data_IF_377836166672
#
_entry.id   IF_377836166672
#
_cell.length_a   1.000
_cell.length_b   1.000
_cell.length_c   1.000
_cell.angle_alpha   90.00
_cell.angle_beta   90.00
_cell.angle_gamma   90.00
#
_symmetry.space_group_name_H-M   'P 1'
#
loop_
_entity.id
_entity.type
_entity.pdbx_description
1 polymer ?
#
# COMPACT_ATOMS: atom_id res chain seq x y z
N UNK A 1 -14.15 -2.30 13.42
CA UNK A 1 -12.99 -1.04 12.98
C UNK A 1 -13.13 -1.24 11.50
N UNK A 2 -13.23 -0.29 10.97
CA UNK A 2 -13.40 -0.22 9.58
C UNK A 2 -11.86 1.15 8.67
N UNK A 3 -11.33 0.05 7.81
CA UNK A 3 -10.11 0.60 7.48
C UNK A 3 -10.45 0.83 6.24
N UNK A 4 -9.66 1.79 5.68
CA UNK A 4 -9.60 2.06 4.21
C UNK A 4 -8.66 1.44 3.44
N UNK A 5 -9.09 0.81 2.46
CA UNK A 5 -7.91 0.12 1.67
C UNK A 5 -7.97 0.78 0.08
N UNK A 6 -6.60 1.62 -0.24
CA UNK A 6 -6.77 1.97 -1.67
C UNK A 6 -6.14 0.83 -2.66
N UNK A 7 -6.66 0.80 -3.88
CA UNK A 7 -6.17 -0.12 -4.80
C UNK A 7 -5.70 1.21 -6.12
N UNK A 8 -4.53 1.14 -6.11
CA UNK A 8 -3.58 2.00 -7.40
C UNK A 8 -3.83 1.30 -8.51
N UNK A 9 -4.18 1.85 -9.32
CA UNK A 9 -4.52 1.40 -10.84
C UNK A 9 -4.42 2.49 -12.07
N UNK A 10 -3.33 1.31 -12.91
CA UNK A 10 -3.11 2.31 -14.19
C UNK A 10 -2.43 1.01 -15.31
N UNK A 11 -3.53 1.22 -16.31
CA UNK A 11 -3.25 0.02 -17.52
C UNK A 11 -3.22 -1.41 -17.03
N UNK A 12 -4.20 -1.28 -16.21
CA UNK A 12 -5.05 -2.33 -15.78
C UNK A 12 -5.65 -3.67 -16.84
N UNK A 13 -6.21 -2.87 -17.88
CA UNK A 13 -7.45 -3.25 -18.74
C UNK A 13 -7.50 -5.31 -18.85
N UNK A 14 -5.55 -5.37 -18.78
CA UNK A 14 -5.86 -6.84 -19.93
C UNK A 14 -5.76 -7.49 -18.59
N UNK A 15 -5.29 -7.12 -17.80
CA UNK A 15 -5.11 -8.46 -16.06
C UNK A 15 -6.12 -7.97 -14.86
N UNK A 16 -7.26 -7.10 -15.30
CA UNK A 16 -8.52 -7.21 -14.86
C UNK A 16 -9.05 -8.28 -14.45
N UNK A 17 -9.26 -8.73 -13.25
CA UNK A 17 -10.24 -9.98 -12.46
C UNK A 17 -11.17 -9.41 -11.85
N UNK A 18 -12.51 -8.95 -12.24
CA UNK A 18 -13.67 -8.66 -11.73
C UNK A 18 -14.12 -9.74 -10.91
N UNK A 19 -14.06 -10.71 -10.40
CA UNK A 19 -14.54 -11.89 -9.80
C UNK A 19 -13.64 -11.49 -8.44
N UNK A 20 -12.29 -11.71 -9.03
CA UNK A 20 -11.13 -11.88 -7.50
C UNK A 20 -11.48 -10.39 -7.03
N UNK A 21 -11.78 -9.36 -7.65
CA UNK A 21 -12.33 -8.11 -6.77
C UNK A 21 -13.74 -8.44 -6.23
N UNK A 22 -14.70 -8.86 -6.64
CA UNK A 22 -16.13 -9.21 -6.25
C UNK A 22 -15.53 -10.11 -4.57
N UNK A 23 -15.08 -11.03 -4.69
CA UNK A 23 -14.41 -11.89 -3.33
C UNK A 23 -13.23 -11.04 -2.55
N UNK A 24 -12.79 -9.92 -2.50
CA UNK A 24 -12.54 -9.03 -2.09
C UNK A 24 -13.05 -8.42 -1.37
N UNK A 25 -14.18 -7.82 -1.63
CA UNK A 25 -15.42 -6.76 -1.52
C UNK A 25 -16.09 -7.36 -0.30
N UNK A 26 -16.19 -8.48 0.11
CA UNK A 26 -16.65 -9.58 1.21
C UNK A 26 -15.96 -9.22 2.07
N UNK A 27 -14.83 -8.56 2.02
CA UNK A 27 -13.97 -8.55 3.68
C UNK A 27 -14.69 -7.11 4.44
N UNK A 28 -15.78 -6.95 5.13
CA UNK A 28 -16.67 -5.99 5.37
C UNK A 28 -15.90 -4.88 6.49
N UNK A 29 -15.09 -5.18 6.93
CA UNK A 29 -14.42 -4.26 7.74
C UNK A 29 -13.57 -3.46 6.65
N UNK A 30 -13.34 -3.78 5.28
CA UNK A 30 -12.73 -2.34 4.61
C UNK A 30 -13.34 -1.91 3.66
N UNK A 31 -13.26 -0.25 3.73
CA UNK A 31 -13.96 0.41 2.66
C UNK A 31 -12.79 0.50 1.27
N UNK A 32 -13.16 0.09 0.05
CA UNK A 32 -12.45 0.23 -1.25
C UNK A 32 -12.30 1.44 -1.82
N UNK A 33 -11.29 2.08 -2.04
CA UNK A 33 -10.98 2.95 -3.35
C UNK A 33 -10.19 2.64 -4.62
N UNK A 34 -10.86 2.20 -5.61
CA UNK A 34 -9.81 2.21 -6.54
C UNK A 34 -9.85 3.82 -7.38
N UNK A 35 -8.63 4.19 -7.80
CA UNK A 35 -7.57 5.22 -8.30
C UNK A 35 -7.33 4.58 -9.18
N UNK A 36 -8.05 5.14 -10.08
CA UNK A 36 -7.24 5.38 -11.53
C UNK A 36 -6.24 6.55 -11.77
N UNK A 37 -4.73 6.04 -11.57
CA UNK A 37 -3.72 6.93 -11.90
C UNK A 37 -3.49 7.23 -13.55
N UNK A 38 -4.60 7.92 -14.25
CA UNK A 38 -4.25 8.58 -15.72
C UNK A 38 -4.11 7.58 -16.57
N UNK A 39 -4.77 6.39 -16.66
CA UNK A 39 -4.79 5.42 -17.63
C UNK A 39 -4.88 5.92 -18.84
N UNK A 40 -4.29 5.21 -19.80
CA UNK A 40 -4.25 5.18 -21.44
C UNK A 40 -5.29 3.90 -22.22
N UNK A 41 -5.34 3.28 -21.81
CA UNK A 41 -6.42 2.10 -21.89
C UNK A 41 -7.89 2.40 -21.12
N UNK A 42 -8.45 0.97 -21.30
CA UNK A 42 -9.93 0.98 -20.94
C UNK A 42 -10.44 1.01 -19.09
N UNK A 43 -9.01 1.38 -18.75
CA UNK A 43 -9.27 0.91 -16.96
C UNK A 43 -10.11 1.58 -16.19
N UNK A 44 -10.57 3.14 -17.23
CA UNK A 44 -10.95 3.53 -16.55
C UNK A 44 -13.07 3.19 -16.54
N UNK A 45 -13.09 3.14 -17.45
CA UNK A 45 -14.25 2.22 -17.98
C UNK A 45 -14.73 1.27 -16.78
N UNK A 46 -13.70 0.28 -17.42
CA UNK A 46 -13.86 -0.78 -16.21
C UNK A 46 -13.93 -0.54 -15.03
N UNK A 47 -13.56 0.38 -14.26
CA UNK A 47 -13.22 0.58 -12.65
C UNK A 47 -14.84 1.11 -12.47
N UNK A 48 -15.24 1.96 -13.71
CA UNK A 48 -16.73 2.88 -13.26
C UNK A 48 -17.47 2.00 -13.97
N UNK A 49 -17.68 0.87 -14.34
CA UNK A 49 -18.99 -0.36 -14.62
C UNK A 49 -18.74 -1.26 -13.29
N UNK A 50 -17.15 -1.97 -12.86
CA UNK A 50 -17.36 -2.45 -11.86
C UNK A 50 -17.65 -1.61 -10.08
N UNK A 51 -17.28 -0.86 -10.36
CA UNK A 51 -17.68 -0.18 -9.22
C UNK A 51 -19.46 0.34 -8.84
N UNK A 52 -20.01 0.86 -9.71
CA UNK A 52 -21.20 0.52 -10.36
C UNK A 52 -22.05 -0.54 -9.82
N UNK A 53 -22.12 -1.36 -10.44
CA UNK A 53 -22.38 -3.04 -10.33
C UNK A 53 -22.65 -3.69 -8.74
N UNK A 54 -21.48 -2.90 -7.99
CA UNK A 54 -21.05 -4.02 -6.38
C UNK A 54 -21.40 -2.50 -5.99
N UNK A 55 -21.97 -1.06 -5.82
CA UNK A 55 -22.31 -0.17 -4.77
C UNK A 55 -23.79 -0.78 -4.61
N UNK A 56 -23.81 -1.80 -4.08
CA UNK A 56 -25.27 -1.56 -3.41
C UNK A 56 -24.95 -1.12 -1.99
N UNK A 57 -23.89 -0.93 -1.71
CA UNK A 57 -23.78 0.11 -0.30
C UNK A 57 -22.33 0.94 -0.71
N UNK A 58 -22.55 2.19 -1.36
CA UNK A 58 -21.51 3.15 -1.07
C UNK A 58 -20.62 3.25 -0.36
N UNK A 59 -20.81 2.65 0.41
CA UNK A 59 -19.48 3.25 2.25
C UNK A 59 -18.91 1.94 2.00
N UNK A 60 -18.70 1.09 0.74
CA UNK A 60 -18.11 -0.46 0.82
C UNK A 60 -17.03 0.09 -0.92
N UNK A 61 -17.54 -0.03 -1.80
CA UNK A 61 -16.07 0.49 -3.16
C UNK A 61 -16.68 1.72 -3.67
N UNK A 62 -16.07 2.83 -3.96
CA UNK A 62 -15.80 3.92 -4.27
C UNK A 62 -14.49 4.10 -5.44
N UNK A 63 -14.23 5.60 -6.37
CA UNK A 63 -13.64 5.23 -7.53
C UNK A 63 -13.96 6.66 -7.99
N UNK A 64 -11.93 7.51 -7.72
CA UNK A 64 -11.16 8.34 -7.78
C UNK A 64 -10.55 8.45 -9.05
N UNK A 65 -10.63 9.51 -10.47
CA UNK A 65 -9.62 9.18 -11.31
C UNK A 65 -9.25 10.41 -10.99
N UNK A 66 -7.96 10.19 -11.40
CA UNK A 66 -6.94 11.06 -11.74
C UNK A 66 -6.42 11.52 -13.49
N UNK A 67 -6.36 12.61 -13.49
CA UNK A 67 -6.22 13.19 -14.57
C UNK A 67 -4.79 12.89 -15.67
N UNK A 68 -3.97 12.76 -14.66
CA UNK A 68 -2.20 12.23 -15.39
C UNK A 68 -1.56 11.18 -14.50
N UNK A 69 -0.66 10.47 -15.18
CA UNK A 69 -0.14 9.35 -13.97
C UNK A 69 0.88 9.83 -13.01
N UNK A 70 0.47 10.70 -11.73
CA UNK A 70 1.49 10.60 -10.87
C UNK A 70 2.41 9.41 -10.37
N UNK A 71 2.37 8.29 -10.78
CA UNK A 71 2.93 7.06 -9.71
C UNK A 71 2.55 6.42 -9.22
N UNK A 72 2.41 5.38 -8.65
CA UNK A 72 1.92 4.65 -7.43
C UNK A 72 1.28 5.13 -5.97
N UNK A 73 3.06 5.86 -5.26
CA UNK A 73 2.98 6.21 -4.33
C UNK A 73 1.81 7.40 -4.08
N UNK A 74 2.03 8.43 -5.25
CA UNK A 74 1.09 9.40 -5.06
C UNK A 74 -0.13 9.40 -5.55
N UNK A 75 -0.84 8.32 -6.04
CA UNK A 75 -1.73 7.79 -6.49
C UNK A 75 -2.60 7.31 -5.17
N UNK A 76 -1.83 6.43 -4.39
CA UNK A 76 -2.43 6.09 -3.63
C UNK A 76 -2.79 6.91 -2.25
N UNK A 77 -1.38 7.90 -2.07
CA UNK A 77 -1.28 9.18 -1.05
C UNK A 77 -2.82 10.00 -1.42
N UNK A 78 -3.25 10.26 -2.86
CA UNK A 78 -4.14 11.12 -3.37
C UNK A 78 -5.32 10.51 -3.15
N UNK A 79 -5.72 9.01 -3.05
CA UNK A 79 -6.85 8.32 -2.55
C UNK A 79 -6.97 8.34 -1.16
N UNK A 80 -5.80 8.31 -0.33
CA UNK A 80 -6.14 8.47 0.96
C UNK A 80 -6.27 10.16 1.70
N UNK A 81 -5.85 10.88 1.02
CA UNK A 81 -6.47 12.38 1.34
C UNK A 81 -7.42 12.77 0.71
N UNK A 82 -8.58 11.97 -0.49
CA UNK A 82 -9.62 12.05 -1.05
C UNK A 82 -11.23 11.47 0.20
N UNK A 83 -10.21 10.53 0.65
CA UNK A 83 -11.22 10.20 1.14
C UNK A 83 -11.08 10.53 2.66
N UNK A 84 -10.27 10.87 3.45
CA UNK A 84 -10.01 10.86 4.62
C UNK A 84 -10.11 12.84 4.80
N UNK A 85 -10.41 13.51 3.84
CA UNK A 85 -10.98 14.81 3.88
C UNK A 85 -12.25 14.94 3.54
N UNK A 86 -12.93 13.91 2.81
CA UNK A 86 -14.04 13.57 3.22
C UNK A 86 -14.92 13.49 4.16
N UNK A 87 -14.08 12.91 5.16
CA UNK A 87 -14.69 12.38 6.32
C UNK A 87 -15.20 13.12 7.48
N UNK A 88 -14.45 14.30 7.15
CA UNK A 88 -14.90 15.54 8.31
C UNK A 88 -16.12 16.44 8.16
N UNK A 89 -16.83 15.60 7.62
CA UNK A 89 -18.65 15.54 7.74
C UNK A 89 -18.97 14.75 8.14
N UNK A 90 -17.74 13.61 9.59
CA UNK A 90 -18.96 13.25 9.92
C UNK A 90 -19.11 12.32 10.04
N UNK A 91 -19.51 11.62 8.97
CA UNK A 91 -19.86 9.94 8.17
C UNK A 91 -19.01 8.93 8.06
N UNK A 92 -17.95 8.92 8.50
CA UNK A 92 -17.30 7.55 8.41
C UNK A 92 -15.98 7.90 9.10
N UNK A 93 -15.82 7.46 9.89
CA UNK A 93 -14.14 7.94 11.07
C UNK A 93 -13.23 6.36 10.19
N UNK A 94 -12.23 6.48 9.76
CA UNK A 94 -11.20 5.17 9.57
C UNK A 94 -9.97 5.01 10.33
N UNK A 95 -10.62 4.19 11.28
CA UNK A 95 -9.39 3.63 12.39
C UNK A 95 -7.70 3.37 11.63
N UNK A 96 -7.71 2.89 10.43
CA UNK A 96 -6.58 2.70 9.70
C UNK A 96 -7.08 2.71 7.87
N UNK A 97 -5.58 3.19 7.19
CA UNK A 97 -5.34 3.52 5.93
C UNK A 97 -4.27 2.73 5.65
N UNK A 98 -4.53 1.86 4.29
CA UNK A 98 -3.96 0.91 3.66
C UNK A 98 -3.98 1.20 2.28
N UNK A 99 -3.31 0.13 1.56
CA UNK A 99 -3.00 0.28 0.24
C UNK A 99 -2.69 -1.93 0.00
N UNK A 100 -3.51 -1.79 -1.27
CA UNK A 100 -2.96 -3.12 -2.13
C UNK A 100 -2.99 -2.94 -3.25
N UNK A 101 -1.77 -3.98 -4.00
CA UNK A 101 -1.55 -4.15 -5.42
C UNK A 101 -2.59 -3.91 -6.26
N UNK A 102 -3.23 -3.40 -7.37
CA UNK A 102 -4.36 -3.97 -8.31
C UNK A 102 -3.87 -5.23 -9.04
N UNK A 103 -2.35 -5.81 -9.18
CA UNK A 103 -2.40 -7.20 -9.89
C UNK A 103 -3.07 -8.61 -9.48
N UNK A 104 -4.05 -8.23 -8.35
CA UNK A 104 -4.50 -9.67 -8.03
C UNK A 104 -3.45 -10.51 -7.19
N UNK A 105 -2.31 -10.18 -6.71
CA UNK A 105 -1.06 -11.14 -5.95
C UNK A 105 -2.10 -11.83 -4.59
N UNK A 106 -2.71 -11.14 -4.15
CA UNK A 106 -2.99 -11.30 -2.38
C UNK A 106 -4.51 -12.10 -2.66
N UNK A 107 -4.29 -13.33 -1.55
CA UNK A 107 -5.59 -13.70 -1.28
C UNK A 107 -6.41 -13.25 -0.60
N UNK A 108 -7.94 -13.19 -0.19
CA UNK A 108 -8.78 -12.75 0.84
C UNK A 108 -8.23 -13.42 2.00
N UNK A 109 -7.72 -14.83 2.14
CA UNK A 109 -7.23 -15.16 3.35
C UNK A 109 -6.60 -14.08 4.84
N UNK A 110 -5.33 -13.85 3.58
CA UNK A 110 -4.16 -12.85 4.06
C UNK A 110 -4.52 -11.55 4.41
N UNK A 111 -5.68 -11.05 3.70
CA UNK A 111 -6.39 -9.72 4.02
C UNK A 111 -7.33 -9.67 5.34
N UNK A 112 -8.24 -10.67 5.20
CA UNK A 112 -8.87 -11.19 6.44
C UNK A 112 -7.83 -11.37 7.96
N UNK A 113 -6.75 -11.95 7.44
CA UNK A 113 -5.94 -12.35 8.21
C UNK A 113 -4.64 -10.51 8.57
N UNK A 114 -4.64 -10.07 8.07
CA UNK A 114 -4.02 -8.57 8.23
C UNK A 114 -4.81 -7.69 9.01
N UNK A 115 -6.63 -7.47 8.22
CA UNK A 115 -7.03 -6.42 9.12
C UNK A 115 -7.11 -7.09 10.29
N UNK A 116 -7.63 -8.57 11.23
CA UNK A 116 -7.35 -9.27 12.54
C UNK A 116 -5.92 -8.51 12.94
N UNK A 117 -5.12 -9.22 12.73
CA UNK A 117 -3.61 -8.79 12.89
C UNK A 117 -3.43 -7.25 13.62
N UNK A 118 -3.78 -6.38 12.66
CA UNK A 118 -3.56 -4.82 12.71
C UNK A 118 -4.71 -4.72 13.74
N UNK A 119 -5.98 -5.17 14.15
CA UNK A 119 -6.85 -4.49 15.26
C UNK A 119 -6.14 -4.88 16.66
N UNK A 120 -5.59 -6.30 16.57
CA UNK A 120 -4.82 -6.52 17.79
C UNK A 120 -3.48 -6.13 17.90
N UNK A 121 -2.78 -5.95 17.36
CA UNK A 121 -1.21 -5.24 17.58
C UNK A 121 -1.25 -3.69 17.99
N UNK A 122 -2.52 -3.29 17.06
CA UNK A 122 -2.64 -1.66 17.15
C UNK A 122 -3.77 -1.68 18.31
N UNK A 123 -4.45 -1.95 18.83
CA UNK A 123 -5.13 -2.21 20.05
C UNK A 123 -4.44 -2.49 21.42
N UNK A 124 -3.14 -3.14 21.39
CA UNK A 124 -1.94 -3.33 22.52
C UNK A 124 -1.35 -1.92 22.26
N UNK A 125 -1.43 -0.80 21.59
CA UNK A 125 -0.52 0.43 21.64
C UNK A 125 0.63 0.23 21.12
N UNK A 126 1.12 -1.45 20.75
CA UNK A 126 2.66 -1.46 20.42
C UNK A 126 3.26 -1.16 18.98
N UNK A 127 1.78 -1.15 17.94
CA UNK A 127 2.96 -1.32 16.90
C UNK A 127 1.14 -0.04 16.28
N UNK A 128 1.83 0.55 14.91
CA UNK A 128 1.44 1.59 14.33
C UNK A 128 0.98 1.47 13.14
N UNK A 129 1.35 0.33 12.46
CA UNK A 129 1.24 -0.40 11.23
C UNK A 129 1.50 -1.53 11.05
N UNK A 130 0.71 -2.69 10.17
CA UNK A 130 1.22 -3.89 9.59
C UNK A 130 1.60 -4.03 8.02
N UNK A 131 2.20 -4.16 8.04
CA UNK A 131 2.81 -4.93 6.90
C UNK A 131 2.98 -6.53 6.34
N UNK A 132 2.74 -6.31 4.97
CA UNK A 132 2.63 -8.06 4.54
C UNK A 132 3.91 -8.66 3.96
N UNK A 133 4.72 -9.83 4.01
CA UNK A 133 5.87 -10.00 4.00
C UNK A 133 5.90 -11.59 2.98
N UNK A 134 6.51 -11.68 2.00
CA UNK A 134 6.63 -12.46 0.74
C UNK A 134 8.04 -13.26 1.21
N UNK A 135 8.18 -13.58 2.76
CA UNK A 135 9.43 -14.52 3.24
C UNK A 135 8.87 -16.03 3.43
N UNK A 136 9.72 -16.70 2.61
CA UNK A 136 9.35 -18.12 2.21
C UNK A 136 9.79 -18.76 3.48
N UNK A 137 8.45 -19.19 4.42
CA UNK A 137 8.46 -19.89 5.91
C UNK A 137 7.98 -21.34 5.57
N UNK A 138 8.36 -22.44 6.07
CA UNK A 138 7.93 -23.44 5.82
C UNK A 138 6.79 -23.33 6.07
N UNK A 139 5.60 -23.98 5.32
CA UNK A 139 4.22 -24.37 5.28
C UNK A 139 3.39 -23.36 4.75
N UNK A 140 4.67 -22.23 4.03
CA UNK A 140 3.73 -21.02 3.23
C UNK A 140 4.05 -21.30 1.38
N UNK A 141 3.02 -20.76 0.49
CA UNK A 141 3.81 -21.33 -0.36
C UNK A 141 3.60 -20.09 -1.52
N UNK A 142 4.98 -19.29 -0.98
CA UNK A 142 5.31 -18.16 -1.61
C UNK A 142 6.35 -18.34 -3.15
N UNK A 143 5.80 -18.38 -4.03
CA UNK A 143 6.19 -18.27 -5.17
C UNK A 143 7.08 -17.02 -6.09
N UNK A 144 8.19 -16.88 -5.67
CA UNK A 144 8.94 -15.47 -6.02
C UNK A 144 10.05 -15.56 -6.86
N UNK A 145 10.30 -14.53 -7.70
CA UNK A 145 11.67 -14.63 -8.72
C UNK A 145 12.86 -14.25 -7.69
N UNK A 146 13.55 -15.24 -7.55
CA UNK A 146 15.26 -14.42 -6.54
C UNK A 146 16.01 -12.98 -7.23
N UNK A 147 15.79 -12.77 -8.34
CA UNK A 147 16.31 -11.29 -8.74
C UNK A 147 15.39 -10.47 -7.79
N UNK A 148 14.22 -10.30 -7.77
CA UNK A 148 13.23 -9.19 -6.78
C UNK A 148 13.52 -9.40 -5.50
N UNK A 149 13.89 -11.19 -4.96
CA UNK A 149 14.19 -11.20 -3.71
C UNK A 149 15.71 -10.14 -3.42
N UNK A 150 16.90 -10.27 -3.83
CA UNK A 150 18.10 -9.36 -3.64
C UNK A 150 17.77 -8.22 -3.79
N UNK A 151 17.24 -7.62 -5.17
CA UNK A 151 16.98 -6.09 -4.80
C UNK A 151 16.59 -5.62 -3.50
N UNK A 152 15.02 -6.46 -3.30
CA UNK A 152 14.28 -5.38 -2.09
C UNK A 152 15.12 -5.67 -0.93
N UNK A 153 16.11 -6.67 -0.60
CA UNK A 153 17.20 -6.87 0.55
C UNK A 153 18.52 -5.73 0.49
N UNK A 154 18.95 -5.20 -0.80
CA UNK A 154 19.61 -4.45 -0.96
C UNK A 154 19.39 -2.93 -0.41
N UNK A 155 18.16 -2.66 -0.61
CA UNK A 155 17.44 -1.27 -0.54
C UNK A 155 17.20 -1.74 1.56
N UNK A 156 16.77 -2.56 1.67
CA UNK A 156 16.31 -2.81 3.01
C UNK A 156 17.53 -2.94 3.96
N UNK A 157 18.67 -3.16 3.44
CA UNK A 157 19.78 -3.36 3.99
C UNK A 157 20.82 -2.04 4.17
N UNK A 158 20.21 -1.02 3.27
CA UNK A 158 20.73 0.41 3.31
C UNK A 158 20.15 1.31 3.71
N UNK A 159 18.82 1.16 4.13
CA UNK A 159 17.96 2.29 4.78
C UNK A 159 18.23 1.20 5.99
N UNK A 160 18.55 0.17 7.05
CA UNK A 160 18.56 -0.29 7.98
C UNK A 160 19.92 0.45 9.01
N UNK A 161 21.10 0.52 7.97
CA UNK A 161 22.03 0.94 8.05
C UNK A 161 21.83 2.49 8.79
N UNK A 162 20.71 3.02 9.05
CA UNK A 162 20.16 4.61 9.18
C UNK A 162 19.82 4.32 10.76
N UNK A 163 19.82 2.92 11.44
CA UNK A 163 19.73 2.69 12.85
C UNK A 163 17.63 2.63 12.79
N UNK A 164 17.04 2.07 11.65
CA UNK A 164 15.74 1.74 11.48
C UNK A 164 15.32 0.20 11.70
N UNK A 165 14.42 -0.41 13.03
CA UNK A 165 13.95 -1.94 12.85
C UNK A 165 13.30 -1.55 11.62
N UNK A 166 13.85 -1.83 10.25
CA UNK A 166 12.95 -2.15 8.96
C UNK A 166 12.22 -3.52 8.94
N UNK A 167 11.27 -3.81 8.36
CA UNK A 167 11.04 -5.39 7.97
C UNK A 167 11.49 -5.57 6.50
N UNK A 168 11.63 -6.86 6.94
CA UNK A 168 12.55 -7.80 5.93
C UNK A 168 11.78 -7.85 4.68
N UNK A 169 10.43 -7.34 4.29
CA UNK A 169 9.47 -7.12 3.04
C UNK A 169 9.37 -5.49 2.95
N UNK A 170 10.25 -4.83 2.53
CA UNK A 170 9.85 -3.09 2.53
C UNK A 170 8.88 -2.86 1.40
N UNK A 171 9.09 -3.83 0.33
CA UNK A 171 8.12 -4.02 -0.78
C UNK A 171 7.05 -4.66 -1.13
N UNK A 172 6.47 -5.36 -0.22
CA UNK A 172 5.18 -5.80 -0.33
C UNK A 172 4.05 -5.09 -0.77
N UNK A 173 3.65 -5.57 -1.54
CA UNK A 173 1.94 -4.37 -2.04
C UNK A 173 1.12 -4.41 -1.63
N UNK A 174 0.98 -4.24 0.12
CA UNK A 174 0.15 -4.86 0.76
C UNK A 174 0.38 -4.35 2.54
N UNK A 175 -0.13 -3.67 2.79
CA UNK A 175 0.08 -2.18 3.81
C UNK A 175 -0.70 -1.85 5.00
N UNK A 176 -1.22 -1.74 5.93
CA UNK A 176 -1.93 -1.01 6.76
C UNK A 176 -1.30 -0.02 7.58
N UNK A 177 -1.49 1.29 7.48
CA UNK A 177 -1.20 2.39 8.72
C UNK A 177 -2.46 2.29 9.57
N UNK A 178 -2.29 3.03 11.18
CA UNK A 178 -3.14 3.53 11.95
C UNK A 178 -3.04 4.96 11.12
N UNK A 179 -4.46 5.23 11.05
CA UNK A 179 -5.05 7.08 10.60
C UNK A 179 -4.96 7.76 11.82
N UNK A 180 -3.45 7.92 11.82
CA UNK A 180 -3.07 8.87 13.33
C UNK A 180 -2.47 10.42 13.34
N UNK A 181 -2.25 11.17 13.71
CA UNK A 181 -1.94 12.63 13.55
C UNK A 181 -0.35 12.38 12.70
N UNK A 182 0.37 11.77 13.43
CA UNK A 182 1.43 11.33 12.08
C UNK A 182 1.40 10.83 11.11
N UNK A 183 0.37 10.02 11.10
CA UNK A 183 0.41 9.43 9.78
C UNK A 183 0.03 10.39 8.30
N UNK A 184 -1.01 10.85 9.15
CA UNK A 184 -1.64 12.55 8.31
C UNK A 184 -0.86 13.40 7.82
N UNK A 185 0.45 13.97 8.92
CA UNK A 185 1.83 14.81 8.58
C UNK A 185 2.05 13.75 7.74
N UNK A 186 2.82 12.44 7.78
CA UNK A 186 3.58 11.95 6.56
C UNK A 186 3.18 11.84 5.40
N UNK A 187 1.90 11.84 5.21
CA UNK A 187 1.10 11.97 3.80
C UNK A 187 0.77 13.44 3.26
N UNK A 188 1.05 14.70 4.32
CA UNK A 188 0.41 16.01 3.76
C UNK A 188 0.85 16.40 2.53
N UNK A 189 2.50 16.16 1.98
CA UNK A 189 2.73 16.64 1.27
C UNK A 189 3.10 15.61 0.25
N UNK A 190 2.95 16.13 -1.27
CA UNK A 190 3.53 15.31 -2.24
C UNK A 190 4.86 14.25 -1.74
N UNK A 191 4.63 13.25 -2.61
CA UNK A 191 5.95 12.10 -2.17
C UNK A 191 7.23 12.35 -3.29
N UNK A 192 8.58 12.92 -2.47
CA UNK A 192 9.58 13.16 -3.15
C UNK A 192 10.01 11.48 -4.06
N UNK A 193 9.80 10.48 -3.50
CA UNK A 193 10.10 9.32 -4.06
C UNK A 193 8.58 8.37 -4.86
N UNK A 194 9.16 7.76 -5.73
CA UNK A 194 8.55 7.17 -6.87
C UNK A 194 8.16 5.71 -6.26
N UNK A 195 9.27 4.94 -6.08
CA UNK A 195 9.44 3.69 -5.90
C UNK A 195 9.62 3.29 -4.20
N UNK A 196 10.27 4.36 -3.52
CA UNK A 196 10.20 4.25 -2.16
C UNK A 196 9.52 4.81 -1.46
N UNK A 197 8.17 5.55 -1.83
CA UNK A 197 7.65 6.30 -0.64
C UNK A 197 7.13 5.47 0.42
N UNK A 198 6.77 4.22 0.20
CA UNK A 198 6.44 3.84 1.76
C UNK A 198 7.83 3.78 2.76
N UNK A 199 8.89 3.68 2.19
CA UNK A 199 10.48 4.48 3.38
C UNK A 199 9.81 5.59 3.78
N UNK A 200 9.69 6.80 2.42
CA UNK A 200 9.29 8.22 2.51
C UNK A 200 8.11 8.18 3.94
N UNK A 201 7.23 7.38 3.76
CA UNK A 201 5.85 7.38 4.63
C UNK A 201 6.75 7.04 6.23
N UNK A 202 7.63 6.26 6.67
CA UNK A 202 8.36 5.71 7.39
C UNK A 202 9.07 7.02 7.83
N UNK A 203 10.10 7.60 7.20
CA UNK A 203 10.77 8.92 7.52
C UNK A 203 9.98 9.83 7.75
N UNK A 204 9.08 9.83 7.06
CA UNK A 204 8.19 11.44 7.83
C UNK A 204 7.55 11.22 8.56
N UNK A 205 7.08 10.07 9.15
CA UNK A 205 5.96 9.96 10.37
C UNK A 205 7.09 9.59 11.67
N UNK A 206 8.76 9.43 11.20
CA UNK A 206 9.79 9.25 12.74
C UNK A 206 9.69 10.99 12.86
N UNK A 207 10.31 11.42 11.56
CA UNK A 207 10.70 13.51 12.11
C UNK A 207 8.86 14.00 12.80
N UNK A 208 7.87 13.36 12.80
CA UNK A 208 6.84 14.08 12.91
C UNK A 208 6.30 13.55 14.54
N UNK A 209 6.47 12.77 14.59
CA UNK A 209 6.54 11.59 15.77
C UNK A 209 8.22 11.88 16.86
N UNK A 210 9.07 12.18 16.33
CA UNK A 210 10.03 12.08 17.09
C UNK A 210 10.47 10.65 17.32
N UNK A 211 10.12 9.39 17.25
CA UNK A 211 10.20 8.20 17.43
C UNK A 211 9.67 7.34 16.31
N UNK A 212 10.56 5.66 15.81
CA UNK A 212 10.77 5.50 14.93
C UNK A 212 8.91 4.73 14.40
N UNK A 213 8.70 4.60 13.23
CA UNK A 213 7.36 3.85 12.96
C UNK A 213 7.15 2.81 13.43
N UNK A 214 6.51 1.71 14.42
CA UNK A 214 6.94 0.25 14.64
C UNK A 214 5.94 -0.24 13.70
N UNK A 215 6.42 -1.19 13.23
CA UNK A 215 5.64 -1.91 11.81
C UNK A 215 5.82 -3.52 12.73
N UNK A 216 4.39 -4.18 12.53
CA UNK A 216 4.78 -5.83 12.79
C UNK A 216 4.16 -6.23 11.52
N UNK A 217 5.64 -7.31 11.19
CA UNK A 217 5.63 -7.76 10.02
C UNK A 217 4.91 -9.12 9.68
N UNK A 218 3.93 -9.34 8.55
CA UNK A 218 2.65 -10.76 8.76
C UNK A 218 3.57 -11.17 7.02
N UNK A 219 3.73 -12.45 7.61
CA UNK A 219 3.99 -13.53 6.50
C UNK A 219 2.64 -14.01 6.10
N UNK A 220 2.88 -14.03 4.56
CA UNK A 220 1.88 -14.37 3.96
C UNK A 220 1.55 -16.06 3.93
N UNK A 221 0.02 -16.42 3.18
CA UNK A 221 0.50 -18.11 3.65
C UNK A 221 0.50 -18.20 2.17
N UNK A 222 0.13 -17.47 0.96
CA UNK A 222 0.63 -17.56 0.06
C UNK A 222 0.48 -16.22 -0.94
N UNK A 223 1.32 -16.43 -1.72
CA UNK A 223 1.82 -15.11 -2.73
C UNK A 223 2.42 -15.64 -4.12
N UNK A 224 2.11 -15.46 -5.38
CA UNK A 224 2.43 -16.13 -6.29
C UNK A 224 2.97 -14.48 -7.70
N UNK A 225 4.27 -14.66 -7.51
CA UNK A 225 4.20 -13.14 -9.00
C UNK A 225 3.42 -13.37 -10.28
N UNK A 226 2.82 -12.26 -9.77
CA UNK A 226 1.36 -11.86 -11.47
C UNK A 226 2.90 -11.41 -12.04
N UNK A 227 3.01 -12.13 -13.47
CA UNK A 227 4.09 -11.68 -14.32
C UNK A 227 4.01 -10.10 -15.05
N UNK A 228 4.65 -9.64 -15.38
CA UNK A 228 4.77 -8.29 -16.11
C UNK A 228 6.02 -7.25 -16.06
N UNK A 229 6.36 -7.19 -14.34
CA UNK A 229 7.31 -6.02 -13.86
C UNK A 229 8.55 -6.35 -13.80
N UNK A 230 9.42 -5.95 -15.23
CA UNK A 230 10.91 -6.25 -14.91
C UNK A 230 11.66 -4.83 -14.67
N UNK A 231 12.56 -4.95 -13.67
CA UNK A 231 13.04 -3.81 -13.28
C UNK A 231 14.35 -3.82 -13.96
N UNK A 232 14.04 -2.57 -15.31
CA UNK A 232 14.90 -1.83 -15.73
C UNK A 232 16.24 -1.09 -15.55
N UNK A 233 17.59 -1.04 -16.29
CA UNK A 233 18.72 -0.47 -15.53
C UNK A 233 18.55 1.39 -15.44
N UNK A 234 17.35 1.78 -16.12
CA UNK A 234 17.34 3.14 -15.45
C UNK A 234 16.32 3.19 -14.16
N UNK A 235 15.35 2.21 -13.89
CA UNK A 235 14.75 1.98 -12.32
C UNK A 235 15.73 1.79 -11.43
N UNK A 236 16.72 1.03 -11.44
CA UNK A 236 18.03 0.99 -10.73
C UNK A 236 18.65 2.19 -10.50
N UNK A 237 18.90 2.87 -11.06
CA UNK A 237 19.39 3.94 -10.95
C UNK A 237 18.36 4.98 -10.13
N UNK A 238 17.43 4.98 -10.86
CA UNK A 238 16.04 5.65 -9.83
C UNK A 238 16.53 5.20 -8.42
N UNK A 239 16.43 4.27 -7.78
CA UNK A 239 16.32 3.60 -7.03
C UNK A 239 17.41 4.00 -5.71
N UNK A 240 18.87 4.07 -6.35
CA UNK A 240 19.84 4.45 -5.71
C UNK A 240 19.54 6.36 -5.57
N UNK A 241 18.86 7.15 -6.45
CA UNK A 241 18.57 8.88 -6.04
C UNK A 241 17.88 8.56 -5.38
N UNK A 242 16.77 8.03 -4.87
CA UNK A 242 15.59 7.48 -4.10
C UNK A 242 16.28 7.34 -2.56
N UNK A 243 16.93 6.36 -2.79
CA UNK A 243 17.82 6.65 -1.47
C UNK A 243 18.72 7.63 -0.69
N UNK A 244 18.92 8.39 -1.46
CA UNK A 244 19.84 9.65 -1.39
C UNK A 244 18.95 10.41 -0.90
N UNK A 245 17.28 10.58 -1.50
CA UNK A 245 16.49 11.51 -0.81
C UNK A 245 16.01 11.10 0.46
N UNK A 246 15.63 10.00 0.57
CA UNK A 246 14.94 9.43 2.29
C UNK A 246 16.32 10.00 2.98
N UNK A 247 17.42 9.95 2.83
CA UNK A 247 18.73 10.44 3.55
C UNK A 247 18.64 11.54 3.90
N UNK A 248 18.01 12.72 2.95
CA UNK A 248 18.36 14.04 2.98
C UNK A 248 16.72 14.68 3.96
N UNK A 249 15.63 14.04 3.92
CA UNK A 249 14.95 13.75 4.34
C UNK A 249 14.75 13.75 6.63
N UNK A 250 15.50 12.86 6.36
CA UNK A 250 15.92 11.64 7.86
C UNK A 250 16.81 12.93 8.12
N UNK A 251 17.19 14.31 7.40
CA UNK A 251 18.33 15.33 8.16
C UNK A 251 17.80 16.48 8.59
N UNK A 252 16.40 16.64 8.22
CA UNK A 252 15.60 17.74 8.15
C UNK A 252 14.63 17.62 9.38
#
# INVERSE_FOLDING_TARGET
MKALMVVPCYNEAQRWNSDYWRDLLNVEEITWLFVNDGSTDNTHEILTQFVGENSRNPQHASFLSLKDNVGKGEAIRSGWLHALRNDTNGSVSYSSSGFIDADGAFERVDLERMVGTFTEKVSEGTFQSVWSSRVALAGRNIERHASRHYIGRLVATFLSAGGHALPYDTQSGLKLFATNQEFMAAIQQQFETRWLFEMEIVTRYQVSSGAPLKIWEMPLLNWRDVGGSKITKRESARIIQELLLIKRIQKR
#
